data_IF_130943103734
#
_entry.id   IF_130943103734
#
_cell.length_a   1.000
_cell.length_b   1.000
_cell.length_c   1.000
_cell.angle_alpha   90.00
_cell.angle_beta   90.00
_cell.angle_gamma   90.00
#
_symmetry.space_group_name_H-M   'P 1'
#
loop_
_entity.id
_entity.type
_entity.pdbx_description
1 polymer ?
#
# COMPACT_ATOMS: atom_id res chain seq x y z
N UNK A 1 38.86 10.54 -9.96
CA UNK A 1 37.71 10.42 -10.21
C UNK A 1 37.33 12.04 -10.24
N UNK A 2 36.46 11.72 -11.71
CA UNK A 2 36.03 13.15 -11.87
C UNK A 2 34.62 13.65 -11.07
N UNK A 3 34.36 15.09 -10.94
CA UNK A 3 33.06 15.87 -10.54
C UNK A 3 31.75 15.29 -10.89
N UNK A 4 32.28 15.46 -12.58
CA UNK A 4 31.17 15.26 -13.56
C UNK A 4 30.71 13.91 -13.69
N UNK A 5 31.88 13.22 -13.68
CA UNK A 5 31.28 11.80 -14.17
C UNK A 5 30.50 10.91 -12.47
N UNK A 6 30.95 11.70 -10.93
CA UNK A 6 30.48 11.27 -9.82
C UNK A 6 28.51 11.80 -10.13
N UNK A 7 28.35 13.31 -10.77
CA UNK A 7 27.62 13.67 -10.58
C UNK A 7 26.39 12.90 -12.10
N UNK A 8 27.06 12.47 -12.95
CA UNK A 8 26.46 11.48 -13.91
C UNK A 8 25.78 10.13 -13.23
N UNK A 9 26.78 9.63 -12.68
CA UNK A 9 26.95 8.29 -12.09
C UNK A 9 24.87 8.61 -10.86
N UNK A 10 25.15 9.55 -10.39
CA UNK A 10 24.12 9.71 -9.18
C UNK A 10 22.78 10.53 -9.96
N UNK A 11 22.63 11.06 -11.16
CA UNK A 11 21.67 11.66 -12.25
C UNK A 11 20.97 10.33 -12.54
N UNK A 12 22.18 9.50 -12.88
CA UNK A 12 21.61 8.25 -13.41
C UNK A 12 20.87 6.88 -13.03
N UNK A 13 21.80 7.26 -11.56
CA UNK A 13 20.85 6.07 -10.21
C UNK A 13 19.75 6.72 -9.70
N UNK A 14 19.31 7.98 -10.10
CA UNK A 14 17.92 8.75 -9.54
C UNK A 14 17.09 8.62 -10.73
N UNK A 15 17.49 8.53 -11.84
CA UNK A 15 16.90 8.12 -12.71
C UNK A 15 16.38 6.75 -12.94
N UNK A 16 17.23 5.80 -13.06
CA UNK A 16 16.81 4.26 -12.66
C UNK A 16 15.74 3.95 -11.66
N UNK A 17 16.12 4.69 -10.71
CA UNK A 17 15.32 4.46 -9.27
C UNK A 17 13.72 5.50 -9.65
N UNK A 18 13.76 5.76 -10.79
CA UNK A 18 12.33 6.57 -11.55
C UNK A 18 11.41 5.21 -11.89
N UNK A 19 11.79 4.39 -12.62
CA UNK A 19 11.69 3.34 -13.46
C UNK A 19 11.08 1.81 -12.35
N UNK A 20 11.98 2.14 -11.64
CA UNK A 20 11.45 0.85 -10.09
C UNK A 20 10.99 1.37 -9.01
N UNK A 21 10.39 2.27 -9.12
CA UNK A 21 8.61 2.19 -8.50
C UNK A 21 7.66 1.45 -8.23
N UNK A 22 7.20 0.91 -7.13
CA UNK A 22 6.42 0.12 -6.71
C UNK A 22 5.33 0.70 -6.86
N UNK A 23 5.92 2.13 -5.28
CA UNK A 23 4.47 2.51 -4.80
C UNK A 23 4.96 4.41 -5.07
N UNK A 24 3.76 5.02 -5.58
CA UNK A 24 4.36 6.62 -5.91
C UNK A 24 2.80 7.28 -5.01
N UNK A 25 3.05 8.07 -4.33
CA UNK A 25 2.32 9.13 -3.49
C UNK A 25 2.54 10.30 -3.59
N UNK A 26 1.43 10.77 -4.37
CA UNK A 26 1.93 12.37 -4.32
C UNK A 26 0.95 13.27 -4.18
N UNK A 27 1.11 14.22 -3.24
CA UNK A 27 0.20 15.68 -2.61
C UNK A 27 -1.02 14.98 -1.89
N UNK A 28 -0.91 13.70 -1.45
CA UNK A 28 -1.98 13.01 -0.42
C UNK A 28 -2.36 13.66 0.62
N UNK A 29 -3.40 14.20 0.80
CA UNK A 29 -4.63 14.23 1.80
C UNK A 29 -6.00 14.17 2.20
N UNK A 30 -5.94 13.64 2.81
CA UNK A 30 -7.27 12.85 3.52
C UNK A 30 -8.10 13.27 4.42
N UNK A 31 -9.23 14.00 4.75
CA UNK A 31 -10.49 14.40 5.90
C UNK A 31 -10.96 13.22 6.13
N UNK A 32 -11.03 13.16 7.58
CA UNK A 32 -11.74 12.25 8.16
C UNK A 32 -12.94 12.62 9.09
N UNK A 33 -14.30 12.07 9.35
CA UNK A 33 -15.29 13.24 9.82
C UNK A 33 -14.65 14.65 10.35
N UNK A 34 -14.99 15.15 8.61
CA UNK A 34 -14.39 16.95 8.44
C UNK A 34 -12.89 17.27 9.18
N UNK A 35 -12.54 16.10 9.53
CA UNK A 35 -10.70 16.95 10.36
C UNK A 35 -10.02 16.35 9.00
N UNK A 36 -8.66 16.97 8.78
CA UNK A 36 -8.07 16.94 8.17
C UNK A 36 -6.88 16.00 8.96
N UNK A 37 -6.80 14.51 8.68
CA UNK A 37 -5.80 13.66 8.90
C UNK A 37 -4.62 14.07 8.55
N UNK A 38 -4.35 13.82 7.19
CA UNK A 38 -3.41 13.76 6.26
C UNK A 38 -2.96 14.71 5.04
N UNK A 39 -2.20 15.23 5.32
CA UNK A 39 -1.66 16.63 4.42
C UNK A 39 -0.54 16.60 3.74
N UNK A 40 -0.54 16.58 2.33
CA UNK A 40 0.34 17.17 1.35
C UNK A 40 1.45 16.09 1.41
N UNK A 41 1.43 14.57 2.03
CA UNK A 41 2.16 13.30 2.04
C UNK A 41 2.97 12.84 0.54
N UNK A 42 3.94 12.76 0.67
CA UNK A 42 4.44 12.55 -0.92
C UNK A 42 4.85 11.10 -0.57
N UNK A 43 5.22 10.20 -0.49
CA UNK A 43 5.76 8.97 -0.56
C UNK A 43 6.35 8.11 -1.81
N UNK A 44 7.46 7.16 -1.89
CA UNK A 44 8.28 6.58 -2.93
C UNK A 44 8.86 5.57 -2.64
N UNK A 45 8.26 4.17 -2.91
CA UNK A 45 8.77 3.10 -2.37
C UNK A 45 9.20 2.37 -3.72
N UNK A 46 10.28 1.75 -3.71
CA UNK A 46 11.18 1.13 -4.85
C UNK A 46 11.34 -0.53 -4.61
N UNK A 47 11.07 -1.18 -5.57
CA UNK A 47 11.14 -2.90 -5.67
C UNK A 47 12.20 -3.10 -4.65
N UNK A 48 11.56 -4.25 -3.97
CA UNK A 48 12.74 -4.45 -2.41
C UNK A 48 13.02 -4.19 -1.62
N UNK A 49 12.09 -2.50 -1.00
CA UNK A 49 12.82 -1.70 -0.43
C UNK A 49 11.46 -2.25 0.98
N UNK A 50 12.25 -2.09 2.21
CA UNK A 50 11.54 -2.33 3.44
C UNK A 50 11.11 -1.11 4.10
N UNK A 51 9.79 -0.70 4.34
CA UNK A 51 9.50 0.45 5.05
C UNK A 51 8.98 0.70 5.93
N UNK A 52 9.57 1.41 7.41
CA UNK A 52 9.07 1.25 8.89
C UNK A 52 7.95 2.90 8.55
N UNK A 53 6.68 2.77 8.72
CA UNK A 53 6.36 4.01 9.39
C UNK A 53 5.68 3.77 10.78
N UNK A 54 6.46 5.15 11.32
CA UNK A 54 6.23 5.11 12.89
C UNK A 54 5.64 6.46 13.08
N UNK A 55 5.03 6.73 14.65
CA UNK A 55 4.33 7.56 14.95
C UNK A 55 3.98 6.88 16.12
N UNK A 56 2.88 8.68 16.64
CA UNK A 56 1.92 8.04 17.61
C UNK A 56 0.54 7.48 17.62
N UNK A 57 -0.11 6.82 17.91
CA UNK A 57 -1.23 6.43 17.69
C UNK A 57 -2.30 7.73 17.38
N UNK A 58 -2.93 8.05 16.60
CA UNK A 58 -3.89 9.09 15.88
C UNK A 58 -2.82 10.01 14.93
N UNK A 59 -1.74 9.71 14.45
CA UNK A 59 -1.08 10.47 13.73
C UNK A 59 -1.34 10.18 12.52
N UNK A 60 -2.37 9.41 12.14
CA UNK A 60 -2.96 9.32 10.63
C UNK A 60 -2.16 7.89 9.70
N UNK A 61 -1.76 6.95 10.59
CA UNK A 61 -0.74 6.34 10.09
C UNK A 61 -1.69 4.85 9.05
N UNK A 62 -2.75 4.86 10.46
CA UNK A 62 -3.59 3.09 9.59
C UNK A 62 -4.36 4.41 8.31
N UNK A 63 -4.71 5.55 8.22
CA UNK A 63 -5.49 6.23 7.67
C UNK A 63 -4.63 6.58 6.14
N UNK A 64 -3.11 6.54 6.28
CA UNK A 64 -2.32 6.52 5.09
C UNK A 64 -2.43 5.19 4.50
N UNK A 65 -2.71 4.25 4.76
CA UNK A 65 -2.62 2.55 4.76
C UNK A 65 -3.54 2.48 4.27
N UNK A 66 -4.66 2.74 5.22
CA UNK A 66 -5.92 2.59 4.07
C UNK A 66 -6.11 3.43 2.49
N UNK A 67 -5.86 4.43 2.89
CA UNK A 67 -5.50 5.20 1.36
C UNK A 67 -5.01 4.64 0.26
N UNK A 68 -3.64 4.30 0.79
CA UNK A 68 -2.78 3.49 -0.45
C UNK A 68 -3.74 2.81 -0.88
N UNK A 69 -3.77 1.49 -0.13
CA UNK A 69 -5.14 0.79 -0.60
C UNK A 69 -6.04 0.68 -1.10
N UNK A 70 -6.83 2.08 -1.57
CA UNK A 70 -8.12 2.39 -1.76
C UNK A 70 -9.12 2.10 -1.30
N UNK A 71 -9.33 1.90 0.42
CA UNK A 71 -10.27 1.61 0.97
C UNK A 71 -10.64 2.80 1.25
N UNK A 72 -9.89 3.32 1.83
CA UNK A 72 -10.24 5.17 2.28
C UNK A 72 -10.24 5.96 1.00
N UNK A 73 -11.25 6.72 0.62
CA UNK A 73 -11.44 7.72 0.07
C UNK A 73 -9.93 8.82 -0.02
N UNK A 74 -9.10 9.17 -1.04
CA UNK A 74 -8.65 10.48 -0.15
C UNK A 74 -9.28 12.10 -0.86
N UNK A 75 -9.22 12.93 -0.52
CA UNK A 75 -9.36 14.18 -0.94
C UNK A 75 -8.93 14.96 -1.87
N UNK A 76 -7.08 14.89 -2.41
CA UNK A 76 -6.80 14.72 -3.27
C UNK A 76 -5.34 14.56 -3.48
N UNK A 77 -4.52 14.85 -4.34
CA UNK A 77 -3.01 13.92 -4.03
C UNK A 77 -3.37 12.35 -5.58
N UNK A 78 -2.37 12.09 -5.87
CA UNK A 78 -1.99 10.51 -6.55
C UNK A 78 -1.90 9.73 -6.25
N UNK A 79 -1.99 8.81 -6.40
CA UNK A 79 -1.84 7.01 -5.73
C UNK A 79 -1.60 5.87 -6.34
N UNK A 80 0.18 5.66 -6.85
CA UNK A 80 0.35 4.46 -8.05
C UNK A 80 0.73 3.75 -7.43
N UNK A 81 0.29 2.44 -7.32
CA UNK A 81 0.79 1.12 -7.44
C UNK A 81 1.21 0.05 -8.45
N UNK A 82 1.99 -0.27 -9.01
CA UNK A 82 3.10 -0.87 -10.22
C UNK A 82 2.69 -0.13 -11.19
N UNK A 83 2.06 1.07 -11.66
CA UNK A 83 2.09 2.17 -12.63
C UNK A 83 0.72 2.34 -12.40
N UNK A 84 -0.75 1.93 -11.63
CA UNK A 84 -2.02 1.24 -11.46
C UNK A 84 -2.90 2.30 -10.70
N UNK A 85 -4.09 2.38 -10.63
CA UNK A 85 -4.31 3.39 -9.33
C UNK A 85 -4.66 1.93 -8.28
N UNK A 86 -4.94 2.56 -7.27
CA UNK A 86 -5.53 1.51 -5.98
C UNK A 86 -7.07 0.68 -6.33
N UNK A 87 -6.73 -0.02 -6.20
CA UNK A 87 -8.29 -1.23 -6.39
C UNK A 87 -8.06 -1.42 -7.76
N UNK A 88 -7.51 -0.88 -8.93
CA UNK A 88 -7.37 -1.24 -10.12
C UNK A 88 -7.31 -3.19 -10.24
N UNK A 89 -8.15 -3.66 -11.02
CA UNK A 89 -7.91 -5.36 -11.58
C UNK A 89 -6.28 -5.62 -11.64
N UNK A 90 -5.62 -4.66 -12.38
CA UNK A 90 -4.05 -5.07 -12.69
C UNK A 90 -3.57 -5.74 -11.72
N UNK A 91 -4.28 -5.37 -10.47
CA UNK A 91 -3.54 -4.92 -8.91
C UNK A 91 -3.62 -6.51 -8.24
N UNK A 92 -4.88 -6.93 -8.41
CA UNK A 92 -5.16 -8.77 -8.18
C UNK A 92 -4.52 -9.27 -8.14
N UNK A 93 -4.17 -9.91 -6.72
CA UNK A 93 -3.39 -10.86 -6.06
C UNK A 93 -2.24 -10.23 -6.39
N UNK A 94 -1.30 -9.08 -6.69
CA UNK A 94 -0.26 -8.08 -6.38
C UNK A 94 -0.35 -7.57 -5.07
N UNK A 95 -1.00 -7.73 -3.84
CA UNK A 95 -1.02 -6.78 -2.66
C UNK A 95 -1.68 -7.69 -1.77
N UNK A 96 -0.97 -7.75 -0.72
CA UNK A 96 -1.53 -8.21 0.42
C UNK A 96 -1.76 -7.14 1.72
N UNK A 97 -2.97 -7.43 2.58
CA UNK A 97 -2.85 -6.59 3.82
C UNK A 97 -3.07 -7.53 4.50
N UNK A 98 -2.25 -7.76 5.97
CA UNK A 98 -2.51 -7.56 6.89
C UNK A 98 -3.08 -6.77 8.14
N UNK A 99 -4.35 -6.86 8.58
CA UNK A 99 -5.29 -6.15 9.73
C UNK A 99 -4.19 -6.07 11.30
N UNK A 100 -4.23 -4.90 11.50
CA UNK A 100 -3.84 -5.39 13.00
C UNK A 100 -5.01 -6.23 14.13
N UNK A 101 -6.21 -6.33 13.19
CA UNK A 101 -7.36 -7.25 13.67
C UNK A 101 -6.43 -8.64 14.14
N UNK A 102 -5.56 -8.99 12.83
CA UNK A 102 -5.56 -10.19 12.83
C UNK A 102 -4.40 -10.52 13.64
N UNK A 103 -3.67 -9.72 14.31
CA UNK A 103 -2.94 -10.15 15.77
C UNK A 103 -3.54 -10.19 17.18
N UNK A 104 -5.41 -10.26 16.89
CA UNK A 104 -5.68 -10.73 18.05
C UNK A 104 -7.06 -11.63 17.27
N UNK A 105 -6.47 -12.69 17.02
CA UNK A 105 -7.30 -14.11 16.72
C UNK A 105 -7.24 -14.89 17.91
N UNK A 106 -8.41 -15.20 18.27
CA UNK A 106 -8.03 -16.15 19.26
C UNK A 106 -7.12 -17.54 19.33
N UNK A 107 -6.50 -17.69 20.23
CA UNK A 107 -5.30 -18.60 20.57
C UNK A 107 -6.27 -19.64 20.45
N UNK A 108 -7.35 -19.88 20.37
CA UNK A 108 -8.38 -21.09 20.51
C UNK A 108 -8.58 -21.53 18.86
N UNK A 109 -8.44 -20.34 17.75
CA UNK A 109 -8.92 -20.59 16.50
C UNK A 109 -7.67 -21.26 15.74
N UNK A 110 -8.01 -22.98 15.20
CA UNK A 110 -7.23 -23.75 14.76
C UNK A 110 -7.20 -23.37 13.58
N UNK A 111 -6.44 -23.05 12.69
CA UNK A 111 -6.39 -22.36 10.86
C UNK A 111 -4.94 -22.81 10.93
N UNK A 112 -4.88 -23.58 9.54
CA UNK A 112 -3.73 -24.39 9.30
C UNK A 112 -3.15 -23.22 8.04
N UNK A 113 -1.74 -23.35 7.96
CA UNK A 113 -0.71 -22.21 6.96
C UNK A 113 -2.17 -22.74 5.52
N UNK A 114 -2.04 -23.40 5.55
CA UNK A 114 -3.20 -23.65 3.93
C UNK A 114 -4.49 -22.93 4.39
N UNK A 115 -5.25 -23.11 4.68
CA UNK A 115 -6.35 -22.06 4.45
C UNK A 115 -6.05 -20.96 4.98
N UNK A 116 -5.10 -20.03 5.83
CA UNK A 116 -4.29 -18.91 6.12
C UNK A 116 -4.13 -18.23 4.23
N UNK A 117 -2.85 -18.83 3.91
CA UNK A 117 -2.68 -18.74 2.32
C UNK A 117 -4.06 -18.95 1.53
N UNK A 118 -5.27 -19.64 1.61
CA UNK A 118 -6.15 -19.52 0.74
C UNK A 118 -7.32 -18.40 1.32
N UNK A 119 -7.43 -18.05 2.33
CA UNK A 119 -7.66 -16.59 3.03
C UNK A 119 -6.91 -15.46 2.11
N UNK A 120 -5.80 -15.28 1.68
CA UNK A 120 -4.42 -14.50 0.94
C UNK A 120 -5.02 -14.47 -0.59
N UNK A 121 -5.49 -15.61 -0.99
CA UNK A 121 -6.11 -15.76 -2.26
C UNK A 121 -8.01 -15.18 -2.93
N UNK A 122 -8.83 -15.06 -1.05
CA UNK A 122 -9.59 -14.08 -1.60
C UNK A 122 -9.59 -12.85 -2.40
N UNK A 123 -10.09 -12.47 -3.05
CA UNK A 123 -10.08 -11.49 -4.40
C UNK A 123 -11.41 -10.71 -4.22
N UNK A 124 -11.80 -9.59 -4.68
CA UNK A 124 -13.24 -9.35 -4.23
C UNK A 124 -14.14 -9.86 -4.99
N UNK A 125 -13.55 -10.72 -7.04
CA UNK A 125 -13.81 -11.43 -7.33
C UNK A 125 -14.82 -13.06 -6.75
N UNK A 126 -13.75 -13.43 -6.29
CA UNK A 126 -13.98 -14.76 -5.50
C UNK A 126 -15.13 -14.52 -4.32
N UNK A 127 -15.16 -13.69 -3.68
CA UNK A 127 -16.44 -13.27 -2.68
C UNK A 127 -17.37 -13.31 -3.40
N UNK A 128 -17.63 -13.17 -4.27
CA UNK A 128 -19.51 -13.04 -5.27
C UNK A 128 -19.91 -14.15 -5.33
N UNK A 129 -18.78 -14.99 -5.80
CA UNK A 129 -19.32 -16.29 -6.33
C UNK A 129 -19.45 -17.40 -5.47
N UNK A 130 -19.13 -17.16 -4.24
CA UNK A 130 -19.12 -18.12 -2.90
C UNK A 130 -20.80 -17.76 -2.76
N UNK A 131 -21.67 -17.18 -2.72
CA UNK A 131 -22.69 -16.45 -2.57
C UNK A 131 -24.02 -17.12 -3.43
N UNK A 132 -23.42 -17.98 -4.26
CA UNK A 132 -24.51 -18.35 -5.02
C UNK A 132 -24.68 -20.10 -5.27
N UNK A 133 -24.14 -20.76 -4.31
CA UNK A 133 -24.33 -22.44 -4.02
C UNK A 133 -24.52 -22.46 -2.45
N UNK A 134 -25.91 -21.89 -1.55
CA UNK A 134 -26.49 -22.10 -0.70
C UNK A 134 -27.87 -22.09 -1.07
#
# INVERSE_FOLDING_TARGET
MDLEMFNLQTELSKEQRKDDSILEVKDLSVIRSGKLVISDIDLKIGKGEFVGLVGPNGSGKTTLLLSILGILNKNSGEISILGYSPMSRELDGKISWVSQAASNLPSNLRITVRELVKLGAINSRNMLSRRSNS
#
